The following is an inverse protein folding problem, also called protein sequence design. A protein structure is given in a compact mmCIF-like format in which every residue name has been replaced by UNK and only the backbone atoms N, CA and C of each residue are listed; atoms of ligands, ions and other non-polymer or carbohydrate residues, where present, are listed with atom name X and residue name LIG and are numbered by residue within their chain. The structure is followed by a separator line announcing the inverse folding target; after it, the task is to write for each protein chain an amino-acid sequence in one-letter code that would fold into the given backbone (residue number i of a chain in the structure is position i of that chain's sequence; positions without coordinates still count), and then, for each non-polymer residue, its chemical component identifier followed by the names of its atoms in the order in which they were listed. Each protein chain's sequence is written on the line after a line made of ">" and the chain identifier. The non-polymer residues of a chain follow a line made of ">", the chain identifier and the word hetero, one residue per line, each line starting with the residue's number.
data_IF_492943132660
#
_entry.id   IF_492943132660
#
_cell.length_a   1.000
_cell.length_b   1.000
_cell.length_c   1.000
_cell.angle_alpha   90.00
_cell.angle_beta   90.00
_cell.angle_gamma   90.00
#
_symmetry.space_group_name_H-M   'P 1'
#
loop_
_entity.id
_entity.type
_entity.pdbx_description
1 polymer ?
#
# COMPACT_ATOMS: atom_id res chain seq x y z
N UNK A 1 24.99 -22.91 -16.51
CA UNK A 1 23.51 -22.61 -17.18
C UNK A 1 23.67 -22.88 -18.97
N UNK A 2 22.60 -23.64 -19.16
CA UNK A 2 22.62 -24.45 -20.50
C UNK A 2 21.90 -22.88 -21.97
N UNK A 3 21.98 -23.08 -23.04
CA UNK A 3 21.50 -22.14 -23.58
C UNK A 3 20.52 -22.72 -25.22
N UNK A 4 19.51 -22.54 -24.74
CA UNK A 4 18.69 -23.27 -26.56
C UNK A 4 17.96 -22.31 -27.20
N UNK A 5 17.93 -22.52 -28.44
CA UNK A 5 16.98 -21.93 -29.10
C UNK A 5 15.82 -22.10 -29.69
N UNK A 6 15.21 -22.02 -29.87
CA UNK A 6 13.76 -22.54 -30.27
C UNK A 6 13.10 -21.87 -31.62
N UNK A 7 13.04 -22.42 -32.96
CA UNK A 7 12.57 -22.00 -33.58
C UNK A 7 10.87 -21.84 -33.77
N UNK A 8 10.73 -23.10 -33.33
CA UNK A 8 9.27 -24.06 -32.88
C UNK A 8 8.61 -23.98 -32.09
N UNK A 9 7.11 -24.16 -32.33
CA UNK A 9 5.91 -24.30 -30.93
C UNK A 9 6.57 -25.49 -30.23
N UNK A 10 6.99 -26.65 -31.21
CA UNK A 10 7.06 -28.41 -30.79
C UNK A 10 8.73 -28.42 -29.86
N UNK A 11 9.90 -27.46 -30.66
CA UNK A 11 10.62 -27.00 -30.14
C UNK A 11 10.87 -26.78 -28.68
N UNK A 12 10.01 -25.88 -28.64
CA UNK A 12 9.91 -24.88 -27.10
C UNK A 12 8.98 -25.98 -26.69
N UNK A 13 7.95 -26.78 -26.73
CA UNK A 13 7.08 -27.54 -25.90
C UNK A 13 8.43 -28.72 -25.59
N UNK A 14 9.22 -29.62 -26.23
CA UNK A 14 10.01 -30.56 -25.79
C UNK A 14 11.04 -30.00 -25.20
N UNK A 15 11.53 -28.66 -25.37
CA UNK A 15 12.97 -28.13 -24.38
C UNK A 15 12.58 -28.18 -23.20
N UNK A 16 11.21 -27.01 -22.83
CA UNK A 16 10.50 -27.17 -21.64
C UNK A 16 9.94 -28.38 -20.66
N UNK A 17 9.48 -29.61 -21.45
CA UNK A 17 9.32 -30.85 -20.45
C UNK A 17 10.53 -31.17 -20.31
N UNK A 18 11.72 -31.30 -21.09
CA UNK A 18 12.93 -31.96 -20.50
C UNK A 18 13.25 -31.65 -19.06
N UNK A 19 13.34 -30.47 -18.77
CA UNK A 19 13.38 -30.44 -17.27
C UNK A 19 12.49 -30.94 -15.77
N UNK A 20 11.26 -31.56 -16.35
CA UNK A 20 10.63 -31.53 -15.29
C UNK A 20 9.56 -31.27 -14.29
N UNK A 21 9.59 -31.63 -13.26
CA UNK A 21 9.64 -30.71 -12.31
C UNK A 21 9.82 -30.20 -11.52
N UNK A 22 9.61 -28.78 -10.06
CA UNK A 22 10.29 -28.03 -9.47
C UNK A 22 11.21 -27.04 -9.99
N UNK A 23 10.91 -26.35 -11.42
CA UNK A 23 11.27 -25.17 -12.17
C UNK A 23 10.55 -24.13 -11.94
N UNK A 24 10.82 -23.26 -11.84
CA UNK A 24 10.07 -21.60 -11.91
C UNK A 24 10.78 -21.46 -13.37
N UNK A 25 9.76 -20.49 -14.34
CA UNK A 25 9.97 -19.75 -15.25
C UNK A 25 9.18 -18.25 -14.98
N UNK A 26 10.65 -17.47 -16.02
CA UNK A 26 10.45 -16.29 -16.08
C UNK A 26 10.93 -15.79 -17.37
N UNK A 27 9.56 -15.02 -17.69
CA UNK A 27 9.65 -14.35 -19.09
C UNK A 27 10.39 -12.84 -19.14
N UNK A 28 11.28 -12.62 -20.52
CA UNK A 28 11.11 -11.15 -20.31
C UNK A 28 11.93 -11.08 -21.94
N UNK A 29 11.22 -9.68 -22.42
CA UNK A 29 11.27 -9.20 -24.09
C UNK A 29 12.89 -8.81 -24.43
N UNK A 30 13.68 -8.85 -23.53
CA UNK A 30 14.66 -8.46 -23.67
C UNK A 30 16.01 -9.50 -22.56
N UNK A 31 17.42 -9.76 -23.33
CA UNK A 31 17.92 -10.29 -22.49
C UNK A 31 19.21 -9.21 -21.79
N UNK A 32 19.03 -9.01 -20.42
CA UNK A 32 19.35 -8.20 -19.86
C UNK A 32 20.77 -8.77 -19.12
N UNK A 33 22.13 -8.34 -19.18
CA UNK A 33 23.24 -8.94 -18.90
C UNK A 33 23.39 -8.21 -17.51
N UNK A 34 24.56 -8.74 -16.47
CA UNK A 34 25.44 -7.69 -15.51
C UNK A 34 27.07 -7.82 -16.45
N UNK A 35 27.67 -7.22 -15.31
CA UNK A 35 29.17 -6.50 -15.54
C UNK A 35 29.96 -7.65 -16.46
N UNK A 36 29.70 -8.72 -16.08
CA UNK A 36 30.48 -9.78 -16.22
C UNK A 36 29.90 -10.66 -17.71
N UNK A 37 29.10 -10.01 -18.26
CA UNK A 37 27.97 -10.39 -19.54
C UNK A 37 27.29 -12.61 -18.81
N UNK A 38 26.91 -12.07 -17.94
CA UNK A 38 26.15 -13.08 -17.27
C UNK A 38 24.53 -12.44 -17.09
N UNK A 39 23.55 -12.99 -17.42
CA UNK A 39 21.95 -12.85 -17.06
C UNK A 39 21.99 -12.29 -15.52
N UNK A 40 21.28 -11.27 -15.83
CA UNK A 40 20.96 -10.09 -14.58
C UNK A 40 19.61 -10.54 -14.48
N UNK A 41 19.27 -11.14 -13.95
CA UNK A 41 18.34 -11.53 -12.70
C UNK A 41 17.45 -10.24 -11.72
N UNK A 42 17.44 -8.91 -12.17
CA UNK A 42 17.53 -7.91 -10.92
C UNK A 42 16.32 -7.61 -10.25
N UNK A 43 16.22 -7.46 -8.95
CA UNK A 43 14.85 -6.66 -8.54
C UNK A 43 14.26 -5.47 -9.15
N UNK A 44 13.09 -5.69 -8.80
CA UNK A 44 12.59 -3.82 -9.09
C UNK A 44 13.10 -2.90 -8.36
N UNK A 45 13.41 -2.91 -7.23
CA UNK A 45 14.28 -1.56 -6.46
C UNK A 45 15.50 -1.93 -6.86
N UNK A 46 16.48 -2.59 -7.38
CA UNK A 46 17.66 -2.74 -7.80
C UNK A 46 17.64 -1.76 -8.92
N UNK A 47 16.67 -2.17 -9.64
CA UNK A 47 16.82 -0.97 -11.20
C UNK A 47 16.01 -0.09 -11.52
N UNK A 48 15.29 0.78 -9.80
CA UNK A 48 14.72 2.11 -10.16
C UNK A 48 15.01 2.75 -8.38
N UNK A 49 15.28 1.85 -7.77
CA UNK A 49 15.25 2.33 -6.29
C UNK A 49 14.10 2.43 -5.83
N UNK A 50 14.16 2.90 -4.22
CA UNK A 50 13.24 2.82 -3.56
C UNK A 50 12.45 4.77 -3.25
N UNK A 51 11.23 4.65 -2.59
CA UNK A 51 10.74 6.00 -2.80
C UNK A 51 10.30 5.61 -0.60
N UNK A 52 10.93 6.14 -0.10
CA UNK A 52 10.47 5.41 1.33
C UNK A 52 9.41 5.66 1.90
N UNK A 53 9.19 6.53 1.38
CA UNK A 53 7.36 6.79 1.97
C UNK A 53 6.33 6.09 1.49
N UNK A 54 6.21 5.99 0.30
CA UNK A 54 5.66 5.66 -0.73
C UNK A 54 5.67 3.71 -0.45
N UNK A 55 6.54 3.80 0.06
CA UNK A 55 6.59 2.12 0.40
C UNK A 55 6.25 1.42 1.83
N UNK A 56 6.81 2.74 2.65
CA UNK A 56 5.83 2.25 3.77
C UNK A 56 4.55 2.56 4.10
N UNK A 57 3.78 3.43 3.05
CA UNK A 57 2.48 3.42 2.87
C UNK A 57 1.83 2.51 1.95
N UNK A 58 2.11 1.85 1.03
CA UNK A 58 2.26 0.43 0.49
C UNK A 58 2.10 -0.70 1.08
N UNK A 59 3.26 -0.87 2.13
CA UNK A 59 3.47 -2.00 2.97
C UNK A 59 2.30 -1.72 3.68
N UNK A 60 2.17 -1.25 4.44
CA UNK A 60 1.06 -0.92 5.32
C UNK A 60 -0.35 -0.81 4.93
N UNK A 61 -0.69 -0.22 3.40
CA UNK A 61 -2.43 -1.27 3.25
C UNK A 61 -2.24 -2.51 2.55
N UNK A 62 -0.79 -3.07 1.98
CA UNK A 62 -1.16 -4.41 1.70
C UNK A 62 -1.17 -5.51 2.90
N UNK A 63 -0.44 -4.61 3.99
CA UNK A 63 -1.21 -5.87 5.23
C UNK A 63 -2.34 -5.80 5.78
N UNK A 64 -2.92 -4.58 5.61
CA UNK A 64 -4.53 -4.33 5.84
C UNK A 64 -5.35 -4.95 4.91
N UNK A 65 -4.84 -5.18 3.51
CA UNK A 65 -5.78 -5.98 2.60
C UNK A 65 -5.70 -7.47 2.98
N UNK A 66 -4.44 -7.88 3.37
CA UNK A 66 -4.45 -9.41 3.51
C UNK A 66 -5.43 -9.90 4.89
N UNK A 67 -4.98 -9.05 6.06
CA UNK A 67 -5.78 -8.77 7.09
C UNK A 67 -7.05 -8.92 6.81
N UNK A 68 -7.96 -8.29 6.09
CA UNK A 68 -9.18 -8.08 5.97
C UNK A 68 -9.81 -9.83 4.76
N UNK A 69 -8.70 -10.20 3.85
CA UNK A 69 -8.82 -10.98 3.09
C UNK A 69 -8.62 -12.34 2.72
N UNK A 70 -7.44 -12.58 3.63
CA UNK A 70 -6.80 -13.93 3.90
C UNK A 70 -7.29 -14.36 5.24
N UNK A 71 -8.14 -15.56 5.06
CA UNK A 71 -8.92 -15.70 6.37
C UNK A 71 -7.33 -16.35 7.34
N UNK A 72 -7.81 -16.16 8.49
CA UNK A 72 -6.43 -16.63 9.79
C UNK A 72 -5.18 -15.94 9.22
N UNK A 73 -5.17 -14.49 8.52
CA UNK A 73 -3.70 -14.21 8.06
C UNK A 73 -3.84 -13.29 9.92
N UNK A 74 -2.87 -13.79 10.53
CA UNK A 74 -2.58 -12.90 12.08
C UNK A 74 -1.61 -11.92 11.33
N UNK A 75 -1.04 -11.09 12.22
CA UNK A 75 -0.28 -10.15 12.35
C UNK A 75 1.21 -11.24 12.21
N UNK A 76 1.87 -11.70 11.60
CA UNK A 76 3.00 -11.67 11.41
C UNK A 76 4.33 -10.96 11.30
N UNK A 77 5.21 -10.77 11.90
CA UNK A 77 6.86 -9.45 11.40
C UNK A 77 7.03 -10.25 9.83
N UNK A 78 6.68 -10.66 8.88
CA UNK A 78 6.49 -11.03 7.48
C UNK A 78 6.64 -10.21 6.76
N UNK A 79 7.33 -9.15 6.85
CA UNK A 79 7.20 -8.58 5.88
C UNK A 79 7.81 -8.17 4.32
N UNK A 80 8.25 -9.32 4.29
CA UNK A 80 8.74 -10.05 2.92
C UNK A 80 7.34 -10.34 2.32
N UNK A 81 6.55 -11.01 2.72
CA UNK A 81 5.96 -11.76 1.80
C UNK A 81 4.37 -10.74 1.73
N UNK A 82 4.44 -9.54 2.60
CA UNK A 82 3.54 -8.38 2.19
C UNK A 82 4.22 -7.32 0.89
N UNK A 83 5.54 -7.36 0.79
CA UNK A 83 6.43 -7.11 -0.60
C UNK A 83 6.35 -7.81 -1.58
N UNK A 84 6.29 -8.84 -1.44
CA UNK A 84 6.24 -9.78 -2.66
C UNK A 84 4.72 -10.21 -3.53
N UNK A 85 3.59 -9.90 -2.45
CA UNK A 85 2.25 -9.78 -3.26
C UNK A 85 1.93 -8.28 -3.71
N UNK A 86 2.58 -7.64 -3.42
CA UNK A 86 2.76 -6.34 -4.00
C UNK A 86 3.06 -5.66 -5.17
N UNK A 87 4.34 -6.97 -5.30
CA UNK A 87 5.18 -6.45 -7.10
C UNK A 87 4.44 -6.89 -7.88
N UNK A 88 2.93 -7.80 -7.76
CA UNK A 88 1.99 -7.81 -9.11
C UNK A 88 0.79 -6.90 -8.89
N UNK A 89 0.99 -6.01 -8.40
CA UNK A 89 0.11 -4.40 -8.38
C UNK A 89 1.07 -3.33 -8.35
N UNK A 90 2.65 -3.57 -8.72
CA UNK A 90 3.25 -2.54 -9.08
C UNK A 90 4.22 -2.34 -8.07
N UNK A 91 4.18 -2.87 -6.94
CA UNK A 91 5.07 -2.02 -6.37
C UNK A 91 6.77 -2.38 -6.32
N UNK A 92 7.50 -1.92 -6.11
CA UNK A 92 9.25 -2.46 -5.85
C UNK A 92 9.51 -2.94 -4.90
N UNK A 93 9.99 -4.29 -4.93
CA UNK A 93 10.41 -5.15 -4.21
C UNK A 93 11.22 -5.74 -4.31
N UNK A 94 11.87 -6.21 -3.01
CA UNK A 94 13.34 -6.74 -2.91
C UNK A 94 13.58 -8.45 -3.87
N UNK A 95 12.30 -8.64 -4.59
CA UNK A 95 11.78 -10.33 -5.00
C UNK A 95 11.98 -10.22 -6.11
N UNK A 96 12.18 -11.66 -6.93
CA UNK A 96 11.89 -11.66 -8.56
C UNK A 96 10.82 -12.67 -8.62
N UNK A 97 10.06 -11.60 -9.00
CA UNK A 97 8.83 -12.50 -9.65
C UNK A 97 9.05 -13.53 -11.04
N UNK A 98 8.19 -15.04 -10.76
CA UNK A 98 8.68 -16.07 -11.40
C UNK A 98 7.05 -17.04 -11.58
N UNK A 99 6.67 -17.72 -12.05
CA UNK A 99 5.56 -18.63 -12.46
C UNK A 99 6.05 -19.99 -12.08
N UNK A 100 5.32 -20.96 -11.81
CA UNK A 100 5.45 -21.97 -12.12
C UNK A 100 4.64 -22.65 -13.22
N UNK A 101 4.08 -21.79 -14.16
CA UNK A 101 3.28 -22.12 -15.52
C UNK A 101 4.12 -21.90 -16.34
N UNK A 102 4.85 -21.85 -17.23
CA UNK A 102 5.57 -21.89 -18.10
C UNK A 102 4.93 -21.06 -19.98
N UNK A 103 3.86 -20.80 -19.65
CA UNK A 103 2.90 -20.11 -20.04
C UNK A 103 2.87 -18.99 -20.00
N UNK A 104 2.56 -18.25 -18.92
CA UNK A 104 2.40 -17.22 -18.07
C UNK A 104 3.90 -16.32 -18.26
N UNK A 105 4.77 -17.18 -18.20
CA UNK A 105 6.24 -16.59 -18.39
C UNK A 105 6.23 -16.44 -20.00
N UNK A 106 6.08 -17.53 -20.83
CA UNK A 106 6.04 -16.97 -22.26
C UNK A 106 5.15 -15.87 -22.46
N UNK A 107 4.05 -15.44 -22.25
CA UNK A 107 2.93 -14.79 -22.39
C UNK A 107 4.36 -12.99 -22.12
N UNK A 108 4.95 -13.14 -21.06
CA UNK A 108 5.80 -11.95 -20.65
C UNK A 108 7.12 -11.91 -21.21
N UNK A 109 7.60 -13.11 -22.20
CA UNK A 109 8.70 -12.78 -22.54
C UNK A 109 7.94 -12.53 -24.59
N UNK A 110 6.87 -12.70 -24.84
CA UNK A 110 6.29 -12.20 -26.26
C UNK A 110 5.35 -10.47 -26.04
N UNK A 111 5.62 -9.92 -24.92
CA UNK A 111 4.71 -8.76 -24.37
C UNK A 111 5.43 -7.69 -23.66
N UNK A 112 5.42 -6.80 -24.27
CA UNK A 112 6.15 -5.73 -23.54
C UNK A 112 5.13 -4.83 -22.59
N UNK A 113 5.75 -4.47 -21.71
CA UNK A 113 5.02 -3.36 -20.56
C UNK A 113 4.75 -2.22 -20.98
N UNK A 114 3.78 -1.55 -21.36
CA UNK A 114 3.98 -0.18 -21.41
C UNK A 114 3.02 0.72 -20.70
N UNK A 115 3.08 1.99 -20.55
CA UNK A 115 2.04 2.92 -19.42
C UNK A 115 2.28 4.15 -19.92
N UNK A 116 0.96 5.11 -19.81
CA UNK A 116 0.92 6.08 -20.04
C UNK A 116 0.48 6.96 -18.67
N UNK A 117 0.56 8.48 -18.12
CA UNK A 117 -0.35 9.25 -17.76
C UNK A 117 -1.51 9.64 -18.03
N UNK A 118 -2.55 9.01 -17.78
CA UNK A 118 -4.15 9.36 -18.15
C UNK A 118 -4.31 10.51 -17.30
N UNK A 119 -5.63 10.95 -17.67
CA UNK A 119 -5.92 12.48 -17.02
C UNK A 119 -7.79 12.11 -17.51
N UNK A 120 -8.55 11.65 -16.12
CA UNK A 120 -9.39 11.72 -16.22
C UNK A 120 -10.87 12.47 -15.92
N UNK A 121 -11.97 12.85 -16.51
CA UNK A 121 -12.83 13.97 -16.62
C UNK A 121 -14.18 12.80 -15.45
N UNK A 122 -13.81 12.95 -14.51
CA UNK A 122 -14.94 12.57 -13.76
C UNK A 122 -16.09 13.34 -12.55
N UNK A 123 -17.53 12.56 -12.29
CA UNK A 123 -17.87 13.49 -10.54
C UNK A 123 -17.98 12.86 -9.89
N UNK A 124 -17.48 13.20 -8.47
CA UNK A 124 -17.85 12.31 -7.68
C UNK A 124 -19.38 12.11 -7.35
N UNK A 125 -19.54 11.78 -6.44
CA UNK A 125 -20.91 11.24 -5.71
C UNK A 125 -21.58 12.30 -5.48
N UNK A 126 -21.59 13.52 -5.47
CA UNK A 126 -22.48 14.54 -5.58
C UNK A 126 -22.46 15.57 -7.01
N UNK A 127 -22.01 14.65 -8.11
CA UNK A 127 -21.68 15.76 -8.91
C UNK A 127 -20.90 16.51 -9.31
N UNK A 128 -20.05 16.96 -8.66
CA UNK A 128 -19.00 17.78 -8.36
C UNK A 128 -17.86 17.02 -9.45
N UNK A 129 -17.14 18.06 -10.61
CA UNK A 129 -16.67 17.58 -11.40
C UNK A 129 -15.04 18.08 -10.76
N UNK A 130 -14.20 16.62 -11.21
CA UNK A 130 -12.73 16.26 -10.70
C UNK A 130 -12.20 15.89 -11.40
N UNK A 131 -10.66 16.20 -12.20
CA UNK A 131 -10.05 15.45 -12.97
C UNK A 131 -9.01 14.54 -11.86
N UNK A 132 -8.78 13.18 -12.78
CA UNK A 132 -7.98 12.22 -11.92
C UNK A 132 -6.89 11.76 -12.40
N UNK A 133 -6.00 11.93 -12.34
CA UNK A 133 -4.36 11.57 -12.74
C UNK A 133 -4.28 9.97 -12.39
N UNK A 134 -4.11 9.14 -13.29
CA UNK A 134 -3.72 7.85 -13.21
C UNK A 134 -2.65 7.61 -13.65
N UNK A 135 -1.88 5.59 -13.82
CA UNK A 135 -0.96 5.46 -14.41
C UNK A 135 -2.20 4.67 -15.55
N UNK A 136 -2.12 4.80 -16.42
CA UNK A 136 -2.70 3.91 -17.62
C UNK A 136 -1.54 2.68 -18.04
N UNK A 137 -1.92 1.47 -17.88
CA UNK A 137 -1.18 0.37 -18.57
C UNK A 137 -1.41 -0.72 -19.48
N UNK A 138 -0.36 -0.82 -20.06
CA UNK A 138 -0.97 -2.53 -20.80
C UNK A 138 0.00 -2.71 -21.57
N UNK A 139 0.25 -3.66 -22.00
CA UNK A 139 1.13 -5.00 -22.75
C UNK A 139 0.93 -4.61 -24.38
N UNK A 140 1.89 -4.69 -25.17
CA UNK A 140 1.64 -4.86 -26.37
C UNK A 140 2.86 -5.80 -27.27
N UNK A 141 2.25 -6.46 -27.87
CA UNK A 141 2.93 -7.77 -28.31
C UNK A 141 4.27 -7.65 -29.51
N UNK A 142 5.81 -8.17 -28.92
CA UNK A 142 6.53 -8.01 -29.38
C UNK A 142 7.39 -8.49 -30.76
N UNK A 143 8.14 -8.16 -31.99
CA UNK A 143 8.30 -8.97 -32.67
C UNK A 143 9.38 -9.73 -32.41
N UNK A 144 10.02 -8.78 -31.59
CA UNK A 144 11.67 -9.62 -31.46
C UNK A 144 11.08 -11.08 -30.46
N UNK A 145 12.77 -11.70 -30.96
CA UNK A 145 12.81 -13.07 -29.94
C UNK A 145 12.70 -12.70 -28.45
N UNK A 146 11.88 -13.14 -27.69
CA UNK A 146 11.67 -13.32 -26.12
C UNK A 146 12.89 -14.05 -25.58
N UNK A 147 12.71 -13.97 -24.38
CA UNK A 147 13.78 -14.12 -23.61
C UNK A 147 12.79 -15.15 -22.19
N UNK A 148 13.25 -16.77 -22.10
CA UNK A 148 12.46 -17.27 -20.83
C UNK A 148 14.04 -18.27 -20.21
N UNK A 149 13.78 -18.19 -18.98
CA UNK A 149 14.66 -18.39 -17.91
C UNK A 149 13.80 -19.39 -17.15
N UNK A 150 14.50 -20.77 -16.87
CA UNK A 150 14.21 -21.36 -16.13
C UNK A 150 14.85 -22.03 -14.72
N UNK A 151 14.08 -21.79 -13.33
CA UNK A 151 14.96 -21.41 -12.62
C UNK A 151 14.53 -22.73 -12.06
N UNK A 152 15.94 -23.33 -11.37
CA UNK A 152 16.08 -24.41 -10.41
C UNK A 152 15.72 -24.57 -9.08
N UNK A 153 14.49 -24.87 -8.12
CA UNK A 153 13.89 -24.30 -7.15
C UNK A 153 15.33 -24.85 -6.04
N UNK A 154 15.92 -26.42 -6.87
CA UNK A 154 16.57 -26.69 -6.11
C UNK A 154 18.22 -26.25 -5.76
N UNK A 155 18.62 -25.61 -6.56
CA UNK A 155 19.45 -24.51 -6.64
C UNK A 155 18.94 -23.21 -5.84
N UNK A 156 18.11 -23.01 -6.00
CA UNK A 156 17.88 -21.90 -4.92
C UNK A 156 17.81 -22.25 -3.70
N UNK A 157 17.28 -23.30 -3.16
CA UNK A 157 17.23 -24.18 -1.72
C UNK A 157 19.06 -24.24 -1.25
N UNK A 158 19.94 -24.82 -2.13
CA UNK A 158 20.89 -24.89 -1.83
C UNK A 158 21.75 -23.45 -1.54
N UNK A 159 21.78 -22.24 -2.48
CA UNK A 159 21.83 -21.31 -2.00
C UNK A 159 21.55 -19.98 -1.40
N UNK A 160 20.72 -20.94 -0.41
CA UNK A 160 19.96 -20.31 0.61
C UNK A 160 18.44 -19.30 0.32
N UNK A 161 18.67 -19.48 -1.03
CA UNK A 161 17.20 -18.36 -1.37
C UNK A 161 16.00 -19.16 -1.15
N UNK A 162 15.19 -18.72 -0.94
CA UNK A 162 13.70 -18.88 -0.64
C UNK A 162 12.38 -18.65 -1.89
N UNK A 163 12.24 -19.70 -2.10
CA UNK A 163 10.96 -19.71 -3.51
C UNK A 163 9.83 -20.23 -2.37
N UNK A 164 8.50 -19.39 -2.69
CA UNK A 164 7.75 -19.23 -2.01
C UNK A 164 6.41 -19.10 -3.32
N UNK A 165 5.16 -20.33 -3.20
CA UNK A 165 4.38 -20.17 -3.76
C UNK A 165 2.99 -19.31 -3.25
N UNK A 166 2.43 -18.33 -3.99
CA UNK A 166 2.05 -17.12 -3.31
C UNK A 166 0.08 -17.86 -3.44
N UNK A 167 0.11 -18.49 -4.01
CA UNK A 167 -1.29 -19.13 -3.69
C UNK A 167 -0.94 -20.00 -1.99
N UNK A 168 -0.47 -19.68 -1.23
CA UNK A 168 -1.16 -20.36 0.20
C UNK A 168 -1.43 -18.93 0.91
N UNK A 169 -1.58 -17.88 0.04
CA UNK A 169 -2.28 -17.04 0.28
C UNK A 169 -3.56 -16.56 -0.36
N UNK A 170 -4.21 -17.86 -0.12
CA UNK A 170 -5.46 -17.63 -1.06
C UNK A 170 -6.40 -16.81 -0.28
N UNK A 171 -7.20 -15.65 -1.05
CA UNK A 171 -8.43 -15.13 -0.54
C UNK A 171 -10.26 -16.00 -0.63
N UNK A 172 -10.28 -15.41 0.55
CA UNK A 172 -11.75 -16.72 0.74
C UNK A 172 -12.64 -16.18 -0.52
N UNK A 173 -12.72 -15.49 -1.76
CA UNK A 173 -13.25 -14.77 -2.88
C UNK A 173 -12.62 -14.85 -4.09
N UNK A 174 -12.78 -14.32 -5.03
CA UNK A 174 -12.08 -14.11 -6.05
C UNK A 174 -10.71 -14.62 -6.53
N UNK A 175 -10.53 -13.84 -7.70
CA UNK A 175 -8.82 -14.47 -8.39
C UNK A 175 -8.11 -13.31 -8.24
N UNK A 176 -7.33 -12.88 -7.31
CA UNK A 176 -5.76 -12.37 -7.34
C UNK A 176 -4.78 -12.86 -8.73
N UNK A 177 -4.16 -11.69 -8.72
CA UNK A 177 -3.15 -11.41 -9.85
C UNK A 177 -2.27 -12.75 -9.96
N UNK A 178 -1.86 -12.93 -8.51
CA UNK A 178 -0.80 -13.70 -8.23
C UNK A 178 -0.92 -15.40 -8.28
N UNK A 179 -2.63 -15.41 -7.99
CA UNK A 179 -3.32 -16.49 -7.73
C UNK A 179 -2.98 -17.22 -9.27
N UNK A 180 -3.83 -15.98 -10.52
CA UNK A 180 -3.82 -16.37 -11.83
C UNK A 180 -2.47 -16.55 -12.87
N UNK A 181 -1.40 -15.73 -12.23
CA UNK A 181 -0.08 -15.85 -12.89
C UNK A 181 0.79 -17.16 -12.34
N UNK A 182 0.10 -18.27 -11.50
CA UNK A 182 1.07 -18.80 -10.42
C UNK A 182 2.10 -18.80 -10.04
N UNK A 183 2.13 -17.63 -9.29
CA UNK A 183 3.52 -16.77 -8.90
C UNK A 183 4.30 -17.39 -7.75
N UNK A 184 5.09 -17.23 -7.52
CA UNK A 184 6.20 -17.59 -7.08
C UNK A 184 6.83 -16.33 -6.25
N UNK A 185 7.32 -15.83 -5.50
CA UNK A 185 8.30 -15.45 -4.86
C UNK A 185 9.60 -15.75 -4.32
N UNK A 186 10.59 -15.10 -5.48
CA UNK A 186 12.20 -15.86 -5.23
C UNK A 186 13.21 -14.56 -4.63
N UNK A 187 13.47 -14.89 -3.44
CA UNK A 187 14.34 -13.70 -2.90
C UNK A 187 14.00 -14.06 -1.00
N UNK A 188 14.77 -12.93 0.07
CA UNK A 188 14.62 -11.49 -1.33
C UNK A 188 16.22 -11.47 -1.92
N UNK A 189 16.34 -10.86 -2.46
CA UNK A 189 17.85 -10.52 -3.25
C UNK A 189 18.23 -8.83 -3.10
N UNK A 190 18.96 -8.66 -1.98
CA UNK A 190 19.27 -7.63 -1.49
C UNK A 190 20.92 -6.84 -2.03
N UNK A 191 21.36 -7.85 -2.12
CA UNK A 191 23.04 -7.36 -2.69
C UNK A 191 22.83 -7.56 -4.27
N UNK A 192 22.42 -8.74 -4.84
CA UNK A 192 23.02 -8.85 -6.11
C UNK A 192 21.28 -9.54 -6.68
N UNK A 193 21.41 -9.45 -8.22
CA UNK A 193 20.31 -10.18 -8.95
C UNK A 193 20.64 -11.71 -8.95
N UNK A 194 19.61 -12.56 -9.36
CA UNK A 194 19.32 -14.12 -9.12
C UNK A 194 20.82 -14.96 -9.80
N UNK A 195 21.46 -14.98 -9.06
CA UNK A 195 22.67 -16.07 -9.27
C UNK A 195 21.96 -17.04 -10.59
N UNK A 196 23.53 -16.71 -11.78
CA UNK A 196 23.62 -18.08 -13.05
C UNK A 196 23.63 -19.48 -12.64
N UNK A 197 24.11 -19.67 -11.54
CA UNK A 197 23.98 -21.34 -11.06
C UNK A 197 22.89 -21.36 -10.61
N UNK A 198 21.54 -20.99 -10.51
CA UNK A 198 20.13 -21.00 -10.06
C UNK A 198 19.10 -21.01 -11.68
N UNK A 199 20.21 -20.97 -12.56
CA UNK A 199 19.20 -20.79 -13.97
C UNK A 199 19.83 -22.03 -14.27
N UNK A 200 19.06 -22.86 -14.37
CA UNK A 200 19.50 -24.70 -15.48
C UNK A 200 18.91 -23.91 -16.73
N UNK A 201 18.44 -23.22 -17.51
CA UNK A 201 18.34 -22.88 -18.95
C UNK A 201 17.75 -21.62 -18.68
N UNK A 202 18.16 -20.77 -20.44
CA UNK A 202 17.86 -19.89 -20.58
C UNK A 202 17.56 -20.09 -22.30
N UNK A 203 16.08 -20.01 -22.69
CA UNK A 203 15.51 -20.00 -24.16
C UNK A 203 15.28 -18.61 -25.02
N UNK A 204 15.89 -18.91 -25.77
CA UNK A 204 15.52 -18.14 -26.73
C UNK A 204 14.43 -18.16 -27.94
N UNK A 205 13.32 -17.79 -28.56
CA UNK A 205 12.03 -17.91 -29.50
C UNK A 205 12.00 -16.73 -30.03
N UNK A 206 11.53 -16.66 -31.23
CA UNK A 206 10.23 -15.94 -31.86
C UNK A 206 9.22 -15.56 -31.02
N UNK A 207 8.61 -14.09 -30.95
CA UNK A 207 7.54 -13.80 -30.55
C UNK A 207 6.37 -14.21 -30.71
N UNK A 208 6.48 -14.97 -31.85
CA UNK A 208 5.21 -15.66 -32.53
C UNK A 208 4.95 -16.98 -31.64
N UNK A 209 6.31 -17.42 -31.73
CA UNK A 209 6.06 -19.42 -30.99
C UNK A 209 5.97 -19.18 -29.75
N UNK A 210 5.92 -18.10 -28.79
CA UNK A 210 5.84 -17.84 -27.54
C UNK A 210 4.43 -17.59 -27.52
N UNK A 211 3.74 -16.17 -28.29
CA UNK A 211 2.44 -16.14 -28.12
C UNK A 211 1.72 -17.70 -28.60
N UNK A 212 2.08 -18.38 -29.15
CA UNK A 212 1.43 -19.56 -29.72
C UNK A 212 1.15 -20.31 -28.35
N UNK A 213 2.41 -20.30 -27.70
CA UNK A 213 3.04 -21.39 -26.18
C UNK A 213 1.93 -21.13 -25.31
N UNK A 214 2.09 -19.36 -25.22
CA UNK A 214 1.31 -18.81 -23.84
C UNK A 214 -0.36 -18.89 -24.26
N UNK A 215 -0.63 -19.44 -25.35
CA UNK A 215 -1.93 -19.65 -25.55
C UNK A 215 -2.97 -18.42 -25.86
N UNK A 216 -4.70 -18.95 -24.99
CA UNK A 216 -5.40 -18.11 -25.14
C UNK A 216 -4.99 -17.05 -23.80
N UNK A 217 -3.62 -16.98 -23.22
CA UNK A 217 -3.53 -15.77 -21.77
C UNK A 217 -3.87 -14.06 -22.44
N UNK A 218 -4.19 -13.54 -22.24
CA UNK A 218 -4.52 -11.88 -22.10
C UNK A 218 -4.12 -11.29 -21.09
N UNK A 219 -3.73 -9.83 -21.14
CA UNK A 219 -3.50 -8.25 -20.20
C UNK A 219 -4.68 -9.12 -19.39
N UNK A 220 -6.02 -8.98 -19.44
CA UNK A 220 -7.29 -9.17 -19.06
C UNK A 220 -7.54 -10.10 -17.72
N UNK A 221 -7.15 -11.33 -18.54
CA UNK A 221 -7.00 -12.39 -17.29
C UNK A 221 -6.15 -12.39 -16.64
N UNK A 222 -4.49 -12.32 -16.90
CA UNK A 222 -3.58 -11.96 -15.97
C UNK A 222 -3.36 -10.93 -15.01
N UNK A 223 -4.16 -9.78 -15.46
CA UNK A 223 -4.40 -8.72 -14.65
C UNK A 223 -6.27 -8.17 -14.83
N UNK A 224 -6.80 -9.24 -13.62
CA UNK A 224 -8.30 -9.22 -13.71
C UNK A 224 -8.61 -8.21 -13.25
N UNK A 225 -10.01 -7.71 -13.07
CA UNK A 225 -10.65 -5.83 -13.04
C UNK A 225 -10.75 -6.81 -11.32
N UNK A 226 -11.34 -5.33 -10.74
CA UNK A 226 -12.11 -5.03 -9.18
C UNK A 226 -12.64 -5.93 -9.12
N UNK A 227 -13.11 -6.38 -9.91
CA UNK A 227 -14.84 -7.37 -9.83
C UNK A 227 -14.04 -8.58 -9.36
N UNK A 228 -13.25 -9.29 -9.70
CA UNK A 228 -12.75 -10.50 -10.14
C UNK A 228 -11.27 -10.40 -9.13
N UNK A 229 -10.54 -9.45 -8.94
CA UNK A 229 -9.09 -9.15 -7.59
C UNK A 229 -9.55 -8.43 -6.56
N UNK A 230 -10.09 -9.06 -5.51
CA UNK A 230 -10.68 -8.47 -4.06
C UNK A 230 -9.34 -7.53 -3.66
N UNK A 231 -7.76 -8.06 -4.12
CA UNK A 231 -6.75 -7.64 -3.33
C UNK A 231 -6.58 -5.99 -3.78
N UNK A 232 -6.88 -6.24 -5.45
CA UNK A 232 -6.69 -4.81 -6.56
C UNK A 232 -7.78 -4.06 -5.86
N UNK A 233 -9.32 -4.52 -5.64
CA UNK A 233 -10.34 -3.76 -5.37
C UNK A 233 -10.29 -2.88 -3.71
N UNK A 234 -9.44 -3.70 -3.15
CA UNK A 234 -9.22 -3.12 -1.82
C UNK A 234 -7.72 -1.54 -1.74
N UNK A 235 -6.87 -1.91 -2.56
CA UNK A 235 -6.04 -0.92 -3.00
C UNK A 235 -7.17 0.08 -3.76
N UNK A 236 -7.47 0.10 -4.74
CA UNK A 236 -8.22 1.23 -5.09
C UNK A 236 -9.12 1.81 -4.38
N UNK A 237 -8.77 1.72 -3.42
CA UNK A 237 -10.62 1.87 -2.06
C UNK A 237 -9.68 3.01 -1.77
N UNK A 238 -8.29 3.34 -1.52
CA UNK A 238 -7.72 4.41 -1.01
C UNK A 238 -7.94 5.65 -1.40
N UNK A 239 -7.96 6.65 -0.49
CA UNK A 239 -8.30 8.15 -0.96
C UNK A 239 -7.39 8.51 -2.04
N UNK A 240 -7.86 9.46 -2.90
CA UNK A 240 -7.32 10.03 -4.00
C UNK A 240 -6.98 11.70 -2.69
N UNK A 241 -5.77 11.95 -3.53
CA UNK A 241 -4.99 13.29 -2.79
C UNK A 241 -4.99 14.45 -3.34
N UNK A 242 -5.24 15.57 -3.16
CA UNK A 242 -5.42 16.72 -4.10
C UNK A 242 -4.16 16.87 -4.89
N UNK A 243 -3.56 17.56 -5.82
CA UNK A 243 -2.73 17.84 -6.66
C UNK A 243 -2.11 19.06 -6.34
N UNK A 244 -1.80 19.97 -5.40
CA UNK A 244 -1.25 20.98 -4.85
C UNK A 244 -0.66 21.79 -5.99
N UNK A 245 0.21 21.39 -6.98
CA UNK A 245 1.15 22.00 -7.88
C UNK A 245 0.12 21.91 -8.76
N UNK A 246 -1.00 22.16 -9.28
CA UNK A 246 -1.55 22.10 -10.39
C UNK A 246 -2.52 23.29 -10.42
N UNK A 247 -2.82 24.31 -11.01
CA UNK A 247 -3.27 25.86 -10.91
C UNK A 247 -4.84 24.81 -11.15
N UNK A 248 -5.64 25.31 -9.91
CA UNK A 248 -7.22 25.04 -10.16
C UNK A 248 -7.62 26.02 -11.23
N UNK A 249 -7.78 25.92 -11.67
CA UNK A 249 -8.40 26.30 -13.09
C UNK A 249 -10.25 26.20 -13.59
N UNK A 250 -10.86 26.28 -12.17
CA UNK A 250 -12.28 25.80 -11.76
C UNK A 250 -12.64 24.47 -11.74
N UNK A 251 -11.10 23.93 -12.43
CA UNK A 251 -11.83 22.00 -11.87
C UNK A 251 -10.63 21.49 -11.25
N UNK A 252 -10.40 20.54 -9.83
CA UNK A 252 -9.26 20.38 -9.13
C UNK A 252 -8.75 18.82 -9.32
N UNK A 253 -7.68 18.51 -9.64
CA UNK A 253 -7.03 17.69 -9.82
C UNK A 253 -6.55 16.78 -8.66
N UNK A 254 -7.01 15.44 -8.79
CA UNK A 254 -6.64 14.71 -8.34
C UNK A 254 -5.55 13.24 -8.45
N UNK A 255 -4.95 12.55 -7.31
CA UNK A 255 -4.19 11.43 -7.75
C UNK A 255 -4.31 10.47 -6.86
N UNK A 256 -3.85 9.19 -7.13
CA UNK A 256 -4.03 7.89 -6.41
C UNK A 256 -3.00 8.24 -5.40
N UNK A 257 -3.57 8.25 -3.76
CA UNK A 257 -2.66 7.75 -2.54
C UNK A 257 -1.60 6.57 -2.85
N UNK A 258 -1.94 5.65 -3.60
CA UNK A 258 -0.76 4.17 -3.92
C UNK A 258 -0.94 4.35 -5.49
N UNK A 259 0.49 4.78 -5.92
CA UNK A 259 0.06 5.16 -7.62
C UNK A 259 0.55 3.12 -8.27
N UNK A 260 -0.23 2.71 -8.74
CA UNK A 260 0.06 1.51 -9.08
C UNK A 260 -0.64 1.56 -11.30
N UNK A 261 0.01 0.50 -11.63
CA UNK A 261 -0.45 0.25 -13.23
C UNK A 261 -2.25 -0.53 -13.49
N UNK A 262 -2.74 0.33 -13.83
CA UNK A 262 -3.93 0.26 -13.77
C UNK A 262 -4.08 -0.23 -15.59
N UNK A 263 -4.74 -1.78 -15.41
CA UNK A 263 -4.55 -2.39 -16.95
C UNK A 263 -6.10 -2.39 -17.83
N UNK A 264 -6.97 -1.85 -16.77
CA UNK A 264 -8.38 -1.58 -16.76
C UNK A 264 -9.08 -0.15 -16.78
N UNK A 265 -10.15 -0.01 -17.35
CA UNK A 265 -10.95 1.42 -17.44
C UNK A 265 -12.29 1.36 -16.04
N UNK A 266 -11.67 1.07 -15.10
CA UNK A 266 -12.24 0.90 -13.84
C UNK A 266 -13.09 2.33 -13.60
N UNK A 267 -12.35 3.25 -13.98
CA UNK A 267 -12.99 4.76 -13.60
C UNK A 267 -14.53 5.15 -13.90
N UNK A 268 -14.87 5.58 -13.13
CA UNK A 268 -16.02 5.67 -13.18
C UNK A 268 -16.86 6.87 -13.65
N UNK A 269 -17.57 7.14 -14.77
CA UNK A 269 -18.11 8.70 -14.68
C UNK A 269 -18.75 9.12 -13.05
N UNK A 270 -18.85 8.67 -12.52
CA UNK A 270 -19.86 8.82 -11.45
C UNK A 270 -18.63 8.35 -10.34
N UNK A 271 -18.33 8.76 -9.30
CA UNK A 271 -17.11 8.04 -8.38
C UNK A 271 -18.21 7.57 -7.20
N UNK A 272 -17.85 6.45 -6.64
CA UNK A 272 -18.91 6.21 -5.74
C UNK A 272 -18.61 6.75 -4.69
N UNK A 273 -19.52 6.91 -3.30
CA UNK A 273 -19.28 7.85 -1.76
C UNK A 273 -17.98 7.41 -1.43
N UNK A 274 -17.46 5.88 -0.98
CA UNK A 274 -16.46 5.73 -0.33
C UNK A 274 -15.23 6.15 -1.54
N UNK A 275 -15.09 6.70 -2.62
CA UNK A 275 -13.36 7.43 -3.54
C UNK A 275 -13.70 8.64 -3.09
N UNK A 276 -13.28 9.00 -1.72
CA UNK A 276 -12.51 10.53 -0.87
C UNK A 276 -11.79 10.89 -1.67
N UNK A 277 -12.28 12.73 -2.42
CA UNK A 277 -11.19 13.23 -3.10
C UNK A 277 -11.15 13.77 -1.48
N UNK A 278 -9.74 13.79 -1.20
CA UNK A 278 -9.06 14.47 0.01
C UNK A 278 -8.36 15.57 -0.36
N UNK A 279 -8.54 16.54 0.27
CA UNK A 279 -8.41 18.17 -0.05
C UNK A 279 -7.26 18.30 1.40
N UNK A 280 -6.02 18.49 1.75
CA UNK A 280 -5.38 18.51 2.43
C UNK A 280 -5.64 19.70 3.49
N UNK A 281 -6.36 18.91 5.12
CA UNK A 281 -6.89 20.24 6.30
C UNK A 281 -6.17 19.65 7.29
N UNK A 282 -5.98 20.15 8.59
CA UNK A 282 -5.98 20.14 9.83
C UNK A 282 -7.62 20.60 10.49
N UNK A 283 -7.69 19.67 11.42
CA UNK A 283 -9.14 20.22 12.07
C UNK A 283 -9.08 21.45 12.44
N UNK A 284 -8.53 22.04 13.22
CA UNK A 284 -8.02 23.35 13.63
C UNK A 284 -8.38 24.49 12.67
N UNK A 285 -8.30 23.95 11.45
CA UNK A 285 -8.57 25.17 10.26
C UNK A 285 -10.03 25.16 9.67
N UNK A 286 -10.78 24.05 10.27
CA UNK A 286 -11.99 23.89 9.69
C UNK A 286 -12.87 25.00 10.39
N UNK A 287 -13.87 25.47 9.46
CA UNK A 287 -15.01 26.29 10.22
C UNK A 287 -15.68 25.55 11.21
N UNK A 288 -16.23 26.18 12.71
CA UNK A 288 -16.73 25.53 13.46
C UNK A 288 -17.98 24.92 12.82
N UNK A 289 -18.15 23.48 13.45
CA UNK A 289 -19.60 22.73 12.77
C UNK A 289 -20.76 23.62 12.89
N UNK A 290 -21.36 23.40 12.23
CA UNK A 290 -22.66 23.78 11.86
C UNK A 290 -23.72 23.62 13.49
N UNK A 291 -23.42 22.81 14.35
CA UNK A 291 -24.45 22.12 15.51
C UNK A 291 -23.60 22.36 16.57
N UNK A 292 -22.31 22.95 16.37
CA UNK A 292 -21.45 22.97 18.30
C UNK A 292 -21.82 24.36 19.12
N UNK A 293 -22.25 23.71 20.05
CA UNK A 293 -22.62 24.89 21.55
C UNK A 293 -20.81 24.76 21.71
N UNK A 294 -20.70 26.13 22.02
CA UNK A 294 -19.26 26.65 22.25
C UNK A 294 -18.58 25.02 23.19
N UNK A 295 -17.17 24.93 22.75
CA UNK A 295 -16.71 23.78 23.24
C UNK A 295 -16.63 24.17 24.71
N UNK A 296 -16.71 22.93 25.87
CA UNK A 296 -15.54 23.69 26.93
C UNK A 296 -13.60 23.95 27.29
N UNK A 297 -13.82 24.53 27.55
CA UNK A 297 -12.14 24.76 28.24
C UNK A 297 -11.33 23.78 28.56
N UNK A 298 -11.28 23.05 27.40
CA UNK A 298 -10.46 22.09 27.42
C UNK A 298 -9.35 22.23 27.07
N UNK A 299 -8.06 21.85 27.69
CA UNK A 299 -6.69 22.41 27.45
C UNK A 299 -5.95 21.22 26.52
N UNK A 300 -5.94 21.60 25.28
CA UNK A 300 -5.72 20.61 23.92
C UNK A 300 -4.10 20.76 23.20
N UNK A 301 -2.91 20.10 23.23
CA UNK A 301 -2.01 19.83 22.68
C UNK A 301 -2.01 19.28 21.27
N UNK A 302 -2.03 19.89 20.05
CA UNK A 302 -1.85 19.27 19.06
C UNK A 302 -0.75 19.41 18.25
N UNK A 303 -0.71 17.64 18.17
CA UNK A 303 0.46 17.22 17.40
C UNK A 303 0.33 17.07 15.83
N UNK A 304 0.92 17.64 14.60
CA UNK A 304 0.63 17.56 13.44
C UNK A 304 1.93 16.83 12.92
N UNK A 305 1.39 15.61 11.88
CA UNK A 305 2.64 14.67 11.73
C UNK A 305 2.55 14.14 10.06
N UNK A 306 3.22 13.81 9.38
CA UNK A 306 3.23 12.96 8.09
C UNK A 306 2.80 11.86 8.60
N UNK A 307 1.66 11.19 7.27
CA UNK A 307 1.14 10.18 7.52
C UNK A 307 2.32 8.89 7.24
N UNK A 308 3.07 8.82 6.99
CA UNK A 308 4.83 8.29 6.98
C UNK A 308 4.72 7.46 7.86
N UNK A 309 4.97 8.19 9.34
CA UNK A 309 4.65 8.29 10.79
C UNK A 309 3.88 7.03 11.24
N UNK A 310 2.29 7.02 10.48
CA UNK A 310 1.43 6.32 11.03
C UNK A 310 1.30 4.93 10.57
N UNK A 311 1.81 5.33 8.90
CA UNK A 311 2.27 3.70 8.52
C UNK A 311 3.53 3.26 8.61
N UNK A 312 4.08 3.50 9.32
CA UNK A 312 6.13 3.32 10.01
C UNK A 312 5.54 1.25 10.62
N UNK A 313 6.47 0.77 10.58
CA UNK A 313 6.38 -0.34 11.74
C UNK A 313 7.23 -0.13 12.84
N UNK A 314 6.57 -0.32 13.91
CA UNK A 314 7.20 -0.51 15.38
C UNK A 314 6.46 -1.25 16.14
N UNK A 315 6.96 -1.99 17.26
CA UNK A 315 6.42 -2.74 18.34
C UNK A 315 5.95 -1.31 19.22
N UNK A 316 4.43 -1.70 19.53
CA UNK A 316 3.90 -0.77 20.46
C UNK A 316 4.36 -0.48 21.55
N UNK A 317 4.05 0.73 22.12
CA UNK A 317 5.53 1.27 23.58
C UNK A 317 4.61 1.67 24.44
N UNK A 318 4.61 1.14 25.65
CA UNK A 318 3.22 1.35 26.80
C UNK A 318 4.04 2.03 27.73
N UNK A 319 5.22 2.97 27.34
CA UNK A 319 5.80 3.68 28.43
C UNK A 319 6.26 4.74 27.36
N UNK A 320 5.79 6.29 27.94
CA UNK A 320 5.59 7.28 26.61
C UNK A 320 6.17 8.61 27.44
N UNK A 321 7.37 8.56 27.81
CA UNK A 321 8.02 10.19 29.11
C UNK A 321 7.46 11.03 27.78
N UNK A 322 7.40 11.50 26.77
CA UNK A 322 7.07 12.67 26.46
C UNK A 322 5.70 12.93 26.34
N UNK A 323 5.00 11.81 25.75
CA UNK A 323 3.15 12.25 25.57
C UNK A 323 3.14 11.96 27.23
N UNK A 324 3.18 11.41 28.59
CA UNK A 324 2.91 11.95 29.70
C UNK A 324 3.45 13.13 30.30
N UNK A 325 4.72 14.05 29.42
CA UNK A 325 4.59 15.33 29.98
C UNK A 325 3.42 16.34 29.17
N UNK A 326 3.05 15.68 28.25
CA UNK A 326 2.09 16.84 27.59
C UNK A 326 0.81 16.14 28.46
N UNK A 327 0.47 15.73 29.13
CA UNK A 327 -0.42 15.07 29.40
C UNK A 327 -0.66 15.85 30.99
N UNK A 328 1.01 15.95 31.31
CA UNK A 328 0.53 16.87 33.08
C UNK A 328 0.04 17.98 32.53
N UNK A 329 0.25 18.90 31.46
CA UNK A 329 -0.06 20.21 30.55
C UNK A 329 -1.53 19.98 30.09
N UNK A 330 -1.45 19.38 29.47
CA UNK A 330 -3.04 18.88 28.40
C UNK A 330 -4.06 18.27 29.28
N UNK A 331 -5.19 18.61 29.01
CA UNK A 331 -6.51 17.44 28.98
C UNK A 331 -6.78 16.42 27.87
N UNK A 332 -6.37 16.85 26.66
CA UNK A 332 -6.17 16.13 25.29
C UNK A 332 -5.06 16.20 24.93
N UNK A 333 -4.36 15.25 24.04
CA UNK A 333 -3.71 15.36 23.17
C UNK A 333 -3.96 14.92 21.29
N UNK A 334 -4.18 15.62 20.59
CA UNK A 334 -4.24 15.40 19.31
C UNK A 334 -3.14 15.09 18.58
N UNK A 335 -3.53 14.06 17.92
CA UNK A 335 -2.33 13.56 16.92
C UNK A 335 -3.09 13.35 15.69
N UNK A 336 -2.65 14.34 14.69
CA UNK A 336 -3.13 14.43 13.38
C UNK A 336 -2.64 14.12 12.36
N UNK A 337 -3.02 13.52 11.18
CA UNK A 337 -1.83 13.43 10.32
C UNK A 337 -2.21 14.17 8.99
N UNK A 338 -0.96 14.35 8.23
CA UNK A 338 -1.46 15.78 6.63
C UNK A 338 -2.17 14.47 5.79
N UNK A 339 -2.98 12.89 6.26
CA UNK A 339 -3.48 12.36 5.16
C UNK A 339 -4.38 11.90 5.76
N UNK A 340 -5.59 10.96 4.69
CA UNK A 340 -5.91 9.93 5.64
C UNK A 340 -6.13 8.57 5.58
N UNK A 341 -6.34 7.73 6.46
CA UNK A 341 -5.98 6.16 6.71
C UNK A 341 -7.50 5.77 6.38
N UNK A 342 -7.29 4.87 5.54
CA UNK A 342 -8.65 4.28 4.99
C UNK A 342 -8.38 2.87 5.57
N UNK A 343 -10.10 2.71 6.54
CA UNK A 343 -9.48 0.72 7.15
C UNK A 343 -10.53 -0.21 6.93
N UNK A 344 -11.33 0.30 5.04
CA UNK A 344 -12.24 -0.63 5.07
C UNK A 344 -13.57 0.10 5.05
N UNK A 345 -13.69 0.76 5.66
CA UNK A 345 -15.28 1.66 6.33
C UNK A 345 -15.76 2.59 5.33
N UNK A 346 -16.38 2.22 4.28
CA UNK A 346 -17.23 3.21 3.33
C UNK A 346 -16.57 4.55 2.93
N UNK A 347 -17.33 5.17 3.66
CA UNK A 347 -16.65 6.59 3.59
C UNK A 347 -16.21 6.85 5.07
N UNK A 348 -15.82 6.38 5.62
CA UNK A 348 -14.88 6.87 7.10
C UNK A 348 -13.62 6.52 6.57
N UNK A 349 -12.82 7.66 7.50
CA UNK A 349 -11.27 7.35 7.51
C UNK A 349 -10.95 7.89 8.65
N UNK A 350 -9.70 7.21 9.27
CA UNK A 350 -8.57 8.24 10.73
C UNK A 350 -7.85 8.50 9.76
N UNK A 351 -8.01 10.07 10.73
CA UNK A 351 -7.15 11.39 10.63
C UNK A 351 -5.77 11.18 11.64
N UNK A 352 -5.74 10.30 12.60
CA UNK A 352 -4.92 10.81 13.56
C UNK A 352 -5.19 9.52 14.74
N UNK A 353 -4.66 10.09 15.90
CA UNK A 353 -4.90 9.26 17.59
C UNK A 353 -5.03 10.65 18.44
N UNK A 354 -5.93 10.39 19.26
CA UNK A 354 -6.03 10.95 20.25
C UNK A 354 -6.23 10.73 21.58
N UNK A 355 -5.54 11.01 22.63
CA UNK A 355 -5.46 10.64 23.76
C UNK A 355 -6.78 12.18 24.75
N UNK A 356 -7.58 11.42 25.52
CA UNK A 356 -7.89 12.35 26.29
C UNK A 356 -8.18 11.34 27.74
N UNK A 357 -7.70 12.57 28.59
CA UNK A 357 -7.89 12.20 30.40
C UNK A 357 -9.26 12.20 30.50
N UNK A 358 -9.75 10.88 31.49
CA UNK A 358 -11.20 11.12 32.08
C UNK A 358 -11.00 10.40 33.79
N UNK A 359 -11.79 11.33 34.27
CA UNK A 359 -12.05 10.89 35.61
C UNK A 359 -11.23 9.70 36.37
N UNK A 360 -11.04 9.43 37.18
CA UNK A 360 -9.73 8.48 38.16
C UNK A 360 -8.47 7.81 37.39
N UNK A 361 -7.93 8.94 36.93
CA UNK A 361 -6.02 8.39 36.70
C UNK A 361 -6.71 7.74 34.83
N UNK A 362 -7.29 7.53 34.86
CA UNK A 362 -7.50 6.91 33.32
C UNK A 362 -7.30 7.73 31.81
N UNK A 363 -6.97 7.38 31.15
CA UNK A 363 -6.93 7.93 29.62
C UNK A 363 -7.56 7.08 28.42
N UNK A 364 -8.30 7.58 27.98
CA UNK A 364 -8.98 7.49 26.95
C UNK A 364 -7.93 7.15 25.68
N UNK A 365 -7.41 6.22 24.88
CA UNK A 365 -6.83 6.38 23.14
C UNK A 365 -7.71 5.87 22.23
N UNK A 366 -8.00 7.05 21.65
CA UNK A 366 -8.69 6.43 20.57
C UNK A 366 -8.08 7.13 19.24
N UNK A 367 -9.13 6.86 18.00
CA UNK A 367 -8.71 7.18 16.58
C UNK A 367 -9.38 8.64 16.17
N UNK A 368 -8.85 9.44 15.51
CA UNK A 368 -10.04 10.44 15.01
C UNK A 368 -10.26 10.17 13.60
N UNK A 369 -12.15 10.25 13.75
CA UNK A 369 -12.57 9.44 12.50
C UNK A 369 -12.84 10.72 11.57
N UNK A 370 -13.23 11.04 10.55
CA UNK A 370 -13.59 11.43 9.51
C UNK A 370 -14.97 11.09 8.52
N UNK A 371 -16.09 11.70 8.33
CA UNK A 371 -16.82 11.28 7.34
C UNK A 371 -16.31 11.32 5.99
N UNK A 372 -15.98 11.26 5.36
CA UNK A 372 -15.68 12.09 3.87
C UNK A 372 -15.81 11.44 2.25
N UNK A 373 -17.44 11.67 2.05
CA UNK A 373 -17.95 11.40 0.58
C UNK A 373 -17.32 11.70 -0.21
N UNK A 374 -16.55 11.37 -1.16
CA UNK A 374 -16.63 11.98 -2.27
C UNK A 374 -15.69 13.47 -2.08
N UNK A 375 -16.27 14.77 -2.47
CA UNK A 375 -14.99 16.02 -2.08
C UNK A 375 -15.56 16.69 -0.69
N UNK A 376 -16.25 15.86 0.43
CA UNK A 376 -17.21 16.52 1.00
C UNK A 376 -17.13 16.21 2.75
N UNK A 377 -16.83 16.46 3.40
CA UNK A 377 -16.64 16.37 4.86
C UNK A 377 -18.30 16.53 5.42
N UNK A 378 -18.31 15.36 5.95
CA UNK A 378 -19.55 15.16 6.41
C UNK A 378 -19.55 15.01 7.91
N UNK A 379 -18.69 14.76 8.46
CA UNK A 379 -18.75 14.75 10.08
C UNK A 379 -17.35 14.54 10.59
N UNK A 380 -16.87 15.08 11.75
CA UNK A 380 -15.52 14.13 12.32
C UNK A 380 -16.01 13.55 13.85
N UNK A 381 -15.21 12.95 14.62
CA UNK A 381 -15.75 12.53 15.67
C UNK A 381 -14.50 11.40 16.22
N UNK A 382 -14.99 10.77 17.43
CA UNK A 382 -13.65 9.80 18.17
C UNK A 382 -13.70 8.44 17.31
N UNK A 383 -13.29 7.82 16.98
CA UNK A 383 -13.46 6.49 16.82
C UNK A 383 -12.60 4.85 17.68
N UNK A 384 -13.57 4.08 17.95
CA UNK A 384 -12.96 3.00 18.66
C UNK A 384 -12.23 3.27 19.58
N UNK A 385 -12.08 3.46 21.21
CA UNK A 385 -11.20 4.01 21.92
C UNK A 385 -11.14 2.62 22.51
N UNK A 386 -9.75 2.76 23.55
CA UNK A 386 -9.66 1.87 24.64
C UNK A 386 -9.04 2.42 26.20
N UNK A 387 -8.81 2.07 26.86
CA UNK A 387 -8.72 2.66 28.12
C UNK A 387 -7.71 1.88 28.83
N UNK A 388 -6.91 3.12 29.69
CA UNK A 388 -5.77 2.58 29.99
C UNK A 388 -5.40 3.52 31.59
N UNK A 389 -4.44 3.31 32.65
CA UNK A 389 -4.32 3.78 33.60
C UNK A 389 -2.68 4.17 33.51
N UNK A 390 -2.30 5.14 33.82
CA UNK A 390 -0.76 5.64 34.11
C UNK A 390 -0.37 5.69 35.36
N UNK A 391 0.43 4.28 35.58
CA UNK A 391 1.15 4.13 36.40
C UNK A 391 2.10 5.39 37.25
N UNK A 392 2.87 5.40 38.24
CA UNK A 392 4.09 5.73 38.46
C UNK A 392 5.07 6.09 38.45
N UNK A 393 5.32 4.99 37.79
CA UNK A 393 6.79 4.40 36.65
C UNK A 393 6.24 5.17 34.85
N UNK A 394 5.25 6.03 34.93
CA UNK A 394 4.81 6.31 33.88
C UNK A 394 4.40 4.84 32.46
N UNK A 395 4.43 4.42 33.07
CA UNK A 395 3.78 3.13 32.00
C UNK A 395 2.02 3.11 32.03
N UNK A 396 1.76 2.13 30.84
CA UNK A 396 0.08 2.52 30.44
C UNK A 396 -0.07 1.19 30.72
N UNK A 397 -0.65 0.92 31.73
CA UNK A 397 -2.01 -0.33 31.69
C UNK A 397 -2.86 -0.64 30.51
N UNK A 398 -3.93 -1.41 30.02
CA UNK A 398 -5.04 -1.67 29.99
C UNK A 398 -5.85 -1.90 30.88
N UNK A 399 -6.72 -1.04 31.44
CA UNK A 399 -8.09 -1.09 32.13
C UNK A 399 -9.56 -1.17 31.58
N UNK A 400 -10.13 -2.18 31.84
CA UNK A 400 -12.17 -2.92 31.26
C UNK A 400 -12.43 -0.93 31.77
N UNK A 401 -13.17 -0.88 30.81
CA UNK A 401 -14.31 0.39 30.69
C UNK A 401 -15.44 0.52 29.98
N UNK A 402 -16.57 0.53 30.61
CA UNK A 402 -17.78 0.42 29.87
C UNK A 402 -17.90 0.86 28.13
N UNK A 403 -16.89 2.14 28.09
CA UNK A 403 -16.59 2.90 26.15
C UNK A 403 -16.09 2.28 25.98
N UNK A 404 -15.48 1.07 26.27
CA UNK A 404 -14.30 0.53 25.83
C UNK A 404 -14.35 -0.39 24.30
N UNK A 405 -13.90 -0.01 23.29
CA UNK A 405 -14.34 -0.17 21.75
C UNK A 405 -14.61 -1.87 21.29
N UNK A 406 -16.30 -2.15 21.28
CA UNK A 406 -16.19 -3.83 21.07
C UNK A 406 -15.86 -4.42 19.87
N UNK A 407 -15.06 -3.85 18.95
CA UNK A 407 -14.36 -4.47 17.53
C UNK A 407 -13.87 -5.90 18.14
N UNK A 408 -13.40 -6.26 19.57
CA UNK A 408 -12.86 -6.87 19.65
C UNK A 408 -11.27 -7.15 19.02
N UNK A 409 -10.48 -6.39 18.74
CA UNK A 409 -9.61 -5.97 18.48
C UNK A 409 -9.15 -5.33 19.50
N UNK A 410 -7.33 -5.49 19.90
CA UNK A 410 -6.40 -4.44 20.61
C UNK A 410 -6.31 -3.13 20.61
N UNK A 411 -6.32 -2.63 19.31
CA UNK A 411 -6.05 -1.67 18.79
C UNK A 411 -4.44 -1.31 19.03
N UNK A 412 -3.36 -1.89 18.82
CA UNK A 412 -2.05 -2.16 19.39
C UNK A 412 -1.47 -0.66 18.04
N UNK A 413 -2.22 -0.67 17.16
CA UNK A 413 -1.37 0.49 15.93
C UNK A 413 -1.46 1.72 16.37
N UNK A 414 -2.51 2.48 17.13
CA UNK A 414 -2.88 3.51 17.78
C UNK A 414 -1.70 3.56 18.40
N UNK A 415 -1.12 2.59 19.89
CA UNK A 415 0.22 2.52 20.67
C UNK A 415 1.75 2.39 19.40
N UNK A 416 1.39 2.15 18.65
CA UNK A 416 2.22 1.92 17.73
C UNK A 416 3.09 3.81 17.25
N UNK A 417 2.10 3.43 16.41
CA UNK A 417 2.03 5.45 16.52
C UNK A 417 2.26 6.50 17.82
N UNK A 418 1.96 6.33 19.18
CA UNK A 418 2.16 7.09 19.83
C UNK A 418 3.57 6.22 20.49
N UNK A 419 4.12 5.53 20.31
CA UNK A 419 5.69 5.16 20.55
C UNK A 419 6.67 6.15 19.80
N UNK A 420 5.98 6.71 17.66
CA UNK A 420 6.79 6.73 17.45
C UNK A 420 6.91 8.51 17.91
N UNK A 421 5.99 8.92 18.26
CA UNK A 421 5.57 9.97 18.33
C UNK A 421 6.41 10.50 19.73
N UNK A 422 6.62 9.95 20.47
CA UNK A 422 7.07 10.01 21.75
C UNK A 422 8.76 10.01 21.51
N UNK A 423 9.04 9.44 20.90
CA UNK A 423 10.31 9.30 20.05
C UNK A 423 10.47 10.53 18.95
N UNK A 424 10.07 10.91 18.17
CA UNK A 424 9.99 12.33 17.33
C UNK A 424 10.07 13.19 18.38
N UNK A 425 9.06 13.45 19.17
CA UNK A 425 9.17 14.16 20.49
C UNK A 425 10.59 14.13 21.22
N UNK A 426 11.28 13.45 21.43
CA UNK A 426 11.99 13.39 22.42
C UNK A 426 13.71 13.71 21.55
N UNK A 427 13.63 13.26 20.19
CA UNK A 427 14.58 13.41 18.83
C UNK A 427 14.79 14.42 18.38
N UNK A 428 13.28 15.75 18.84
CA UNK A 428 13.70 16.99 18.41
C UNK A 428 13.37 16.72 16.95
N UNK A 429 12.03 16.01 16.82
CA UNK A 429 11.33 16.09 14.98
C UNK A 429 10.08 17.22 15.22
N UNK A 430 9.75 16.93 15.96
CA UNK A 430 8.62 18.01 16.49
C UNK A 430 8.96 19.49 17.09
N UNK A 431 8.64 20.74 16.55
CA UNK A 431 8.76 21.53 17.05
C UNK A 431 7.41 22.23 17.42
N UNK A 432 7.49 23.26 18.69
CA UNK A 432 6.27 23.68 19.05
C UNK A 432 6.99 24.94 18.38
N UNK A 433 5.66 25.02 17.56
CA UNK A 433 5.57 26.36 16.85
C UNK A 433 4.56 27.49 17.38
N UNK A 434 3.39 27.74 18.07
CA UNK A 434 2.42 28.05 18.86
C UNK A 434 2.46 27.38 20.69
N UNK A 435 1.97 27.92 21.58
CA UNK A 435 1.43 27.34 22.46
C UNK A 435 0.68 26.07 22.10
N UNK A 436 0.87 25.33 22.29
CA UNK A 436 -0.38 23.63 22.49
C UNK A 436 0.02 23.08 20.91
N UNK A 437 0.49 23.66 19.63
CA UNK A 437 0.89 23.52 18.61
C UNK A 437 2.11 22.64 18.37
N UNK A 438 2.31 21.53 18.42
CA UNK A 438 3.50 20.89 17.46
C UNK A 438 3.73 20.56 16.18
N UNK A 439 4.68 20.65 15.89
CA UNK A 439 4.59 20.11 14.39
C UNK A 439 5.92 19.36 13.66
N UNK A 440 5.87 18.51 13.23
CA UNK A 440 6.73 17.32 12.78
C UNK A 440 7.36 18.51 11.54
N UNK A 441 8.97 18.31 11.60
CA UNK A 441 9.76 19.02 10.74
C UNK A 441 9.23 18.40 9.35
N UNK A 442 9.25 18.65 8.35
CA UNK A 442 8.84 18.72 7.38
C UNK A 442 7.53 19.18 6.70
N UNK A 443 6.42 18.51 7.56
CA UNK A 443 5.21 18.85 7.13
C UNK A 443 4.81 20.20 7.12
N UNK A 444 3.19 19.73 6.06
CA UNK A 444 2.57 21.38 5.96
C UNK A 444 1.79 22.01 6.51
N UNK A 445 1.59 22.63 7.33
CA UNK A 445 0.52 23.40 8.05
C UNK A 445 -0.59 24.06 7.37
N UNK A 446 -0.31 24.28 5.98
CA UNK A 446 -1.39 25.17 5.25
C UNK A 446 -2.71 23.49 5.00
N UNK A 447 -3.52 24.04 5.63
CA UNK A 447 -5.04 23.44 5.08
C UNK A 447 -5.59 24.32 3.74
N UNK A 448 -5.76 23.38 3.05
CA UNK A 448 -6.66 23.79 1.80
C UNK A 448 -7.70 24.20 1.50
N UNK A 449 -7.77 25.63 1.51
CA UNK A 449 -9.07 26.93 1.81
C UNK A 449 -10.62 26.17 1.75
N UNK A 450 -10.57 25.22 0.73
CA UNK A 450 -11.60 24.41 -0.46
C UNK A 450 -12.48 23.15 0.64
N UNK A 451 -11.04 23.00 1.53
CA UNK A 451 -11.65 21.97 2.79
C UNK A 451 -12.69 21.96 3.83
N UNK A 452 -13.84 21.65 3.42
CA UNK A 452 -14.91 22.78 4.23
C UNK A 452 -16.30 21.98 4.34
N UNK A 453 -16.75 21.93 5.80
CA UNK A 453 -18.41 21.09 5.89
C UNK A 453 -18.98 21.02 4.59
N UNK A 454 -19.69 20.00 4.22
CA UNK A 454 -20.69 19.51 3.48
C UNK A 454 -22.35 19.98 3.79
N UNK A 455 -22.76 20.89 2.35
CA UNK A 455 -24.50 20.72 3.04
C UNK A 455 -24.99 19.09 3.10
N UNK A 456 -25.45 18.84 4.24
CA UNK A 456 -26.15 17.82 4.44
C UNK A 456 -27.73 17.62 3.22
N UNK A 457 -27.51 16.58 2.48
CA UNK A 457 -28.79 16.26 1.36
C UNK A 457 -29.58 16.52 1.43
#
# INVERSE_FOLDING_TARGET
>A
METQHCETLEELKVTIQRYGPGVLYRGQTQHYLDSNDLPSLSTSFQRQGGVPDLMIKWTYYAKRALQHLVRGWKETDDTATNQAILQHYGFRSFFLDASGDPRVAAWFASNRFESKIAVNLVEDCFEDPVWLRTRRAWFVPTEDAGQLYLISQKSLRRSGIQAVHLSEIATDLGAPRYVRQDAYMVGPLIQSGLSSECILCHITAPAEVLRDYAGGYSAGWLFPEPSDDPVYRELLAMPWEKMRHVPDNGLEAFWRSLEFPEYSGHIQKHMPPRSAMYRPFWTRDLPPPPDSQTATDTQMAQLLCGSSLYHGASTPRFILPEINKLLEQYDEISIELDGLVYHGMDTKYGKGVGILKIPGGIVCVFEYGIDHPGLRIMGMGRFYGLHYRIHSDGGWERVAHEDDCTCGSDHTENFSLLGRVDRSLKDGWFECVEPSLYVQKGVDRTSDPRATWGEPY
#
